data_IF_931604565596
#
_entry.id   IF_931604565596
#
_cell.length_a   1.000
_cell.length_b   1.000
_cell.length_c   1.000
_cell.angle_alpha   90.00
_cell.angle_beta   90.00
_cell.angle_gamma   90.00
#
_symmetry.space_group_name_H-M   'P 1'
#
loop_
_entity.id
_entity.type
_entity.pdbx_description
1 polymer ?
#
# COMPACT_ATOMS: atom_id res chain seq x y z
N UNK A 1 -18.60 0.33 18.55
CA UNK A 1 -17.85 0.91 17.74
C UNK A 1 -16.37 1.03 18.12
N UNK A 2 -15.35 0.46 18.96
CA UNK A 2 -14.38 1.15 19.17
C UNK A 2 -13.24 -0.02 19.32
N UNK A 3 -13.75 -1.12 18.20
CA UNK A 3 -13.02 -2.62 17.42
C UNK A 3 -11.83 -1.94 16.97
N UNK A 4 -10.78 -2.96 16.89
CA UNK A 4 -9.92 -3.16 15.97
C UNK A 4 -9.77 -4.35 15.12
N UNK A 5 -9.63 -4.19 13.72
CA UNK A 5 -9.43 -5.32 13.00
C UNK A 5 -8.39 -5.34 12.39
N UNK A 6 -7.69 -6.80 12.99
CA UNK A 6 -6.27 -6.98 12.58
C UNK A 6 -6.25 -8.23 11.66
N UNK A 7 -5.53 -8.00 10.55
CA UNK A 7 -5.16 -8.68 9.07
C UNK A 7 -3.70 -9.34 9.34
N UNK A 8 -4.22 -10.82 9.92
CA UNK A 8 -1.95 -11.07 9.47
C UNK A 8 -1.83 -11.75 8.88
N UNK A 9 -2.61 -11.85 7.58
CA UNK A 9 -1.90 -11.88 6.06
C UNK A 9 -0.60 -11.34 5.44
N UNK A 10 -0.08 -11.97 4.38
CA UNK A 10 0.95 -11.05 3.49
C UNK A 10 -0.11 -9.80 3.52
N UNK A 11 1.13 -8.79 3.36
CA UNK A 11 0.92 -7.26 2.27
C UNK A 11 -0.08 -7.51 0.66
N UNK A 12 0.49 -8.45 0.34
CA UNK A 12 -0.04 -8.97 -0.97
C UNK A 12 -1.27 -9.78 -1.14
N UNK A 13 -1.30 -10.38 -0.08
CA UNK A 13 -2.96 -11.33 0.63
C UNK A 13 -4.21 -9.97 0.51
N UNK A 14 -3.59 -9.19 1.24
CA UNK A 14 -4.22 -7.61 2.06
C UNK A 14 -4.14 -6.67 1.00
N UNK A 15 -3.89 -6.29 -0.05
CA UNK A 15 -3.44 -5.60 -1.13
C UNK A 15 -4.69 -5.86 -2.39
N UNK A 16 -4.87 -7.57 -2.32
CA UNK A 16 -6.18 -8.08 -2.99
C UNK A 16 -7.38 -7.65 -2.74
N UNK A 17 -7.20 -7.44 -1.33
CA UNK A 17 -8.65 -7.33 -0.75
C UNK A 17 -8.65 -7.40 1.14
N UNK A 18 -9.43 -6.43 2.06
CA UNK A 18 -9.21 -7.01 3.03
C UNK A 18 -11.05 -6.21 3.78
N UNK A 19 -10.72 -6.58 5.03
CA UNK A 19 -11.52 -5.69 5.81
C UNK A 19 -11.97 -4.34 5.92
N UNK A 20 -12.76 -3.24 5.85
CA UNK A 20 -12.35 -1.93 6.03
C UNK A 20 -12.18 -2.08 7.31
N UNK A 21 -11.18 -1.00 7.26
CA UNK A 21 -10.27 -0.22 8.63
C UNK A 21 -9.61 -1.44 8.63
N UNK A 22 -9.41 -3.04 8.55
CA UNK A 22 -8.19 -3.42 9.01
C UNK A 22 -6.91 -2.66 9.02
N UNK A 23 -6.19 -3.65 10.02
CA UNK A 23 -4.52 -2.96 10.04
C UNK A 23 -3.87 -3.99 9.54
N UNK A 24 -2.65 -4.43 8.35
CA UNK A 24 -2.14 -5.30 7.93
C UNK A 24 -0.87 -5.69 8.66
N UNK A 25 -0.57 -6.22 9.94
CA UNK A 25 0.43 -6.61 10.32
C UNK A 25 0.91 -8.00 9.89
N UNK A 26 1.93 -8.34 9.13
CA UNK A 26 2.12 -9.63 8.54
C UNK A 26 2.61 -10.52 9.81
N UNK A 27 1.82 -11.99 10.25
CA UNK A 27 2.39 -13.04 10.42
C UNK A 27 3.65 -13.25 10.80
N UNK A 28 3.94 -13.64 9.26
CA UNK A 28 5.20 -14.37 9.49
C UNK A 28 6.51 -13.16 8.93
N UNK A 29 6.39 -12.03 9.50
CA UNK A 29 7.19 -11.28 9.74
C UNK A 29 8.00 -10.99 10.81
N UNK A 30 9.39 -11.38 10.68
CA UNK A 30 10.43 -11.12 12.13
C UNK A 30 9.85 -9.95 12.90
N UNK A 31 9.03 -8.84 12.09
CA UNK A 31 9.09 -7.54 12.98
C UNK A 31 7.39 -7.71 13.59
N UNK A 32 6.69 -8.71 13.57
CA UNK A 32 5.37 -8.74 14.05
C UNK A 32 5.15 -8.14 15.13
N UNK A 33 6.21 -8.83 16.46
CA UNK A 33 5.61 -8.20 17.58
C UNK A 33 6.04 -6.60 17.89
N UNK A 34 6.85 -6.02 17.19
CA UNK A 34 7.19 -4.63 16.85
C UNK A 34 6.60 -4.14 16.50
N UNK A 35 5.23 -3.99 15.39
CA UNK A 35 4.48 -3.60 14.90
C UNK A 35 3.16 -3.83 15.61
N UNK A 36 2.65 -4.43 16.16
CA UNK A 36 1.96 -4.54 17.27
C UNK A 36 1.58 -3.43 18.83
N UNK A 37 2.73 -2.46 18.30
CA UNK A 37 2.51 -1.38 19.33
C UNK A 37 1.48 -0.47 18.80
N UNK A 38 1.07 -0.64 17.28
CA UNK A 38 -0.26 0.34 16.36
C UNK A 38 -1.79 0.11 17.15
N UNK A 39 -1.72 -1.12 17.75
CA UNK A 39 -2.77 -2.28 18.15
C UNK A 39 -2.72 -1.49 19.75
N UNK A 40 -3.99 -0.70 20.17
CA UNK A 40 -4.18 -0.13 21.42
C UNK A 40 -4.87 -2.54 21.63
N UNK A 41 -4.13 -2.03 23.58
CA UNK A 41 -4.11 -2.71 24.31
C UNK A 41 -5.76 -3.41 25.05
N UNK A 42 -6.30 -2.06 25.25
CA UNK A 42 -7.28 -1.12 26.17
C UNK A 42 -8.81 -1.79 24.97
N UNK A 43 -8.51 -1.87 24.11
CA UNK A 43 -9.59 -2.39 23.02
C UNK A 43 -9.96 -3.67 22.23
N UNK A 44 -11.26 -4.22 21.90
CA UNK A 44 -11.44 -5.04 21.95
C UNK A 44 -10.69 -5.52 19.90
N UNK A 45 -10.06 -6.44 20.06
CA UNK A 45 -9.34 -6.58 18.51
C UNK A 45 -9.79 -8.07 17.39
N UNK A 46 -10.16 -7.43 16.91
CA UNK A 46 -11.28 -8.89 16.07
C UNK A 46 -9.26 -9.03 14.40
N UNK A 47 -8.97 -10.55 14.86
CA UNK A 47 -8.27 -10.97 14.15
C UNK A 47 -8.73 -12.14 12.94
N UNK A 48 -8.30 -11.73 11.85
CA UNK A 48 -8.23 -12.84 11.06
C UNK A 48 -7.23 -13.29 9.77
N UNK A 49 -7.13 -13.97 9.22
CA UNK A 49 -6.18 -14.64 7.94
C UNK A 49 -6.67 -14.93 6.92
N UNK A 50 -6.29 -15.66 6.29
CA UNK A 50 -6.81 -16.02 4.98
C UNK A 50 -7.83 -17.64 5.11
N UNK A 51 -7.56 -18.30 5.62
CA UNK A 51 -8.39 -19.43 6.58
C UNK A 51 -8.47 -19.72 7.87
N UNK A 52 -7.72 -18.79 8.73
CA UNK A 52 -8.05 -18.96 9.90
C UNK A 52 -6.78 -19.60 10.43
N UNK A 53 -5.98 -20.37 10.51
CA UNK A 53 -5.09 -21.22 10.59
C UNK A 53 -3.59 -19.91 11.52
N UNK A 54 -3.29 -18.86 10.58
CA UNK A 54 -2.39 -18.03 11.28
C UNK A 54 -2.90 -16.56 12.16
N UNK A 55 -4.44 -16.70 12.05
CA UNK A 55 -5.00 -15.83 12.65
C UNK A 55 -5.55 -16.55 14.27
N UNK A 56 -5.23 -17.89 14.05
CA UNK A 56 -5.70 -18.46 15.68
C UNK A 56 -4.03 -18.90 16.46
N UNK A 57 -3.38 -18.39 15.84
CA UNK A 57 -1.79 -18.57 16.50
C UNK A 57 -1.66 -17.00 16.88
N UNK A 58 -1.85 -16.03 16.35
CA UNK A 58 -1.77 -15.09 15.98
C UNK A 58 -2.70 -14.20 17.59
N UNK A 59 -3.69 -14.56 17.91
CA UNK A 59 -4.58 -14.65 18.72
C UNK A 59 -4.25 -15.29 19.65
N UNK A 60 -3.42 -16.33 20.10
CA UNK A 60 -3.01 -17.32 21.06
C UNK A 60 -1.87 -16.35 21.77
N UNK A 61 -0.71 -15.40 20.87
CA UNK A 61 0.35 -15.07 21.07
C UNK A 61 -0.35 -13.34 21.83
N UNK A 62 -1.32 -13.07 21.08
CA UNK A 62 -1.85 -11.52 21.25
C UNK A 62 -2.61 -11.81 23.11
N UNK A 63 -2.39 -12.51 23.41
CA UNK A 63 -3.26 -12.66 24.92
C UNK A 63 -2.24 -13.16 25.42
N UNK A 64 -1.23 -13.89 25.18
CA UNK A 64 0.12 -13.77 26.42
C UNK A 64 0.83 -12.67 25.76
N UNK A 65 0.86 -11.68 25.04
CA UNK A 65 1.26 -9.80 25.25
C UNK A 65 0.40 -9.00 26.07
N UNK A 66 -0.99 -9.75 26.55
CA UNK A 66 -1.67 -8.65 27.40
C UNK A 66 -2.65 -8.17 27.12
N UNK A 67 -2.96 -8.65 25.47
CA UNK A 67 -4.78 -8.06 25.08
C UNK A 67 -5.49 -8.55 25.32
N UNK A 68 -6.75 -8.13 26.37
CA UNK A 68 -7.53 -9.06 27.01
C UNK A 68 -9.10 -9.41 26.60
N UNK A 69 -9.01 -8.58 25.24
CA UNK A 69 -10.36 -9.10 24.06
C UNK A 69 -9.61 -9.05 22.66
N UNK A 70 -9.31 -10.28 22.74
CA UNK A 70 -9.02 -10.97 21.48
C UNK A 70 -9.95 -12.13 20.89
N UNK A 71 -10.55 -11.70 19.28
CA UNK A 71 -11.47 -12.75 18.93
C UNK A 71 -10.54 -13.19 17.54
N UNK A 72 -11.03 -14.45 17.10
CA UNK A 72 -10.59 -14.75 15.86
C UNK A 72 -11.79 -14.66 15.25
N UNK A 73 -11.84 -14.53 14.26
CA UNK A 73 -12.65 -14.58 13.00
C UNK A 73 -12.40 -15.93 12.16
N UNK A 74 -13.33 -17.31 12.34
CA UNK A 74 -13.09 -18.36 12.52
C UNK A 74 -13.68 -18.65 10.66
N UNK A 75 -12.75 -19.24 9.84
CA UNK A 75 -12.70 -19.33 8.35
C UNK A 75 -11.99 -18.65 7.80
N UNK A 76 -11.88 -17.34 8.17
CA UNK A 76 -10.90 -15.85 7.80
C UNK A 76 -11.66 -15.38 7.04
N UNK A 77 -10.33 -14.67 5.79
CA UNK A 77 -11.27 -14.12 4.76
C UNK A 77 -11.49 -14.60 3.86
N UNK A 78 -11.57 -16.09 3.40
CA UNK A 78 -11.92 -16.90 2.95
C UNK A 78 -13.96 -17.18 3.28
N UNK A 79 -14.06 -16.97 4.68
CA UNK A 79 -15.36 -17.26 4.79
C UNK A 79 -16.26 -16.18 4.94
N UNK A 80 -15.21 -14.46 4.70
CA UNK A 80 -16.01 -13.68 5.29
C UNK A 80 -16.61 -13.36 3.23
N UNK A 81 -15.50 -13.56 2.22
CA UNK A 81 -15.92 -13.35 0.78
C UNK A 81 -17.37 -14.49 0.33
N UNK A 82 -17.33 -15.84 1.14
CA UNK A 82 -17.62 -17.00 1.16
C UNK A 82 -19.64 -16.67 1.32
N UNK A 83 -19.79 -15.49 2.32
CA UNK A 83 -20.90 -15.00 2.96
C UNK A 83 -21.00 -13.88 2.41
N UNK A 84 -20.57 -13.00 1.19
CA UNK A 84 -20.88 -11.69 0.69
C UNK A 84 -20.83 -10.56 1.20
N UNK A 85 -20.13 -10.74 2.35
CA UNK A 85 -19.79 -9.47 2.77
C UNK A 85 -18.56 -8.68 2.45
N UNK A 86 -19.11 -6.98 2.79
CA UNK A 86 -17.93 -6.36 2.06
C UNK A 86 -16.25 -6.43 2.41
N UNK A 87 -16.34 -6.48 1.34
CA UNK A 87 -14.60 -6.16 1.68
C UNK A 87 -13.46 -4.89 0.97
N UNK A 88 -13.01 -4.08 1.36
CA UNK A 88 -12.26 -3.19 0.31
C UNK A 88 -10.73 -4.15 0.09
N UNK A 89 -10.73 -3.63 -1.10
CA UNK A 89 -9.41 -3.41 -1.59
C UNK A 89 -9.30 -2.35 -1.10
N UNK A 90 -8.00 -1.85 -0.43
CA UNK A 90 -7.01 -0.68 -0.83
C UNK A 90 -6.96 -0.55 -2.29
N UNK A 91 -7.77 0.17 -2.01
CA UNK A 91 -7.72 0.93 -4.15
C UNK A 91 -5.74 1.64 -3.97
N UNK A 92 -4.89 0.61 -4.10
CA UNK A 92 -3.71 0.92 -4.63
C UNK A 92 -4.61 1.20 -6.24
N UNK A 93 -5.10 2.43 -6.27
CA UNK A 93 -5.32 2.75 -7.80
C UNK A 93 -4.80 1.58 -9.05
N UNK A 94 -4.88 0.47 -9.07
CA UNK A 94 -5.17 -0.52 -10.43
C UNK A 94 -5.59 0.22 -11.00
N UNK A 95 -4.69 1.86 -11.88
CA UNK A 95 -5.45 2.66 -12.97
C UNK A 95 -5.67 1.90 -14.62
N UNK A 96 -6.25 1.28 -14.50
CA UNK A 96 -6.91 0.69 -15.43
C UNK A 96 -7.25 1.58 -16.65
N UNK A 97 -6.83 1.92 -17.68
CA UNK A 97 -7.25 2.74 -18.92
C UNK A 97 -7.25 4.31 -18.52
N UNK A 98 -6.68 4.47 -17.33
CA UNK A 98 -7.13 6.42 -16.94
C UNK A 98 -7.03 7.18 -18.44
N UNK A 99 -7.75 8.18 -18.62
CA UNK A 99 -7.63 9.13 -18.94
C UNK A 99 -7.03 10.15 -18.62
N UNK A 100 -6.31 11.20 -19.58
CA UNK A 100 -5.44 12.42 -19.05
C UNK A 100 -5.99 13.29 -17.94
N UNK A 101 -7.66 13.08 -18.28
CA UNK A 101 -8.36 13.77 -17.24
C UNK A 101 -8.50 12.87 -15.93
N UNK A 102 -8.49 11.93 -16.05
CA UNK A 102 -8.51 11.38 -14.54
C UNK A 102 -7.14 11.22 -13.58
N UNK A 103 -5.83 11.27 -14.62
CA UNK A 103 -4.80 10.91 -14.54
C UNK A 103 -4.19 12.48 -13.69
N UNK A 104 -4.84 13.41 -14.34
CA UNK A 104 -4.44 15.33 -13.58
C UNK A 104 -5.43 15.05 -12.38
N UNK A 105 -6.35 14.59 -12.36
CA UNK A 105 -6.90 14.46 -10.82
C UNK A 105 -6.22 13.79 -9.65
N UNK A 106 -5.66 12.64 -10.34
CA UNK A 106 -4.77 12.42 -9.05
C UNK A 106 -3.72 12.99 -8.33
N UNK A 107 -3.37 14.51 -9.29
CA UNK A 107 -2.60 15.38 -9.00
C UNK A 107 -2.79 16.63 -8.30
N UNK A 108 -4.56 16.42 -7.88
CA UNK A 108 -5.16 17.54 -7.36
C UNK A 108 -5.07 17.97 -6.00
N UNK A 109 -4.09 17.17 -5.18
CA UNK A 109 -3.99 16.92 -3.55
C UNK A 109 -2.48 18.35 -3.78
N UNK A 110 -2.71 19.80 -3.27
CA UNK A 110 -1.99 20.42 -3.35
C UNK A 110 -1.19 20.45 -2.08
N UNK A 111 -1.31 19.80 -1.19
CA UNK A 111 -1.13 19.60 0.26
C UNK A 111 0.29 18.89 0.43
N UNK A 112 0.30 17.76 -0.72
CA UNK A 112 1.61 17.01 -0.62
C UNK A 112 2.12 16.85 -2.14
N UNK A 113 3.36 16.55 -2.20
CA UNK A 113 3.71 16.08 -3.64
C UNK A 113 3.13 14.70 -3.62
N UNK A 114 3.50 14.40 -5.24
CA UNK A 114 2.33 12.96 -5.77
C UNK A 114 3.62 12.88 -6.65
N UNK A 115 3.93 11.53 -6.33
CA UNK A 115 5.28 10.66 -6.78
C UNK A 115 4.46 9.41 -7.43
N UNK A 116 4.61 9.44 -8.75
CA UNK A 116 3.70 7.93 -9.61
C UNK A 116 5.00 7.65 -10.30
N UNK A 117 4.82 6.16 -10.16
CA UNK A 117 5.61 5.09 -10.11
C UNK A 117 4.98 4.38 -11.45
N UNK A 118 5.59 4.49 -12.93
CA UNK A 118 5.42 3.82 -14.06
C UNK A 118 6.10 2.60 -14.12
N UNK A 119 5.11 2.01 -14.13
CA UNK A 119 6.02 0.55 -13.52
C UNK A 119 4.99 -0.57 -14.27
N UNK A 120 5.67 -2.20 -14.70
CA UNK A 120 5.17 -3.33 -15.08
C UNK A 120 5.67 -4.59 -14.39
N UNK A 121 4.67 -5.53 -14.45
CA UNK A 121 4.93 -6.92 -12.81
C UNK A 121 6.21 -7.36 -13.94
N UNK A 122 6.42 -7.39 -15.77
CA UNK A 122 7.55 -7.90 -15.96
C UNK A 122 9.20 -6.86 -15.89
N UNK A 123 8.85 -5.76 -15.49
CA UNK A 123 10.01 -5.14 -15.18
C UNK A 123 11.38 -5.50 -14.18
N UNK A 124 11.82 -6.03 -14.34
CA UNK A 124 12.64 -6.42 -13.76
C UNK A 124 13.79 -5.09 -12.93
N UNK A 125 13.95 -3.63 -13.02
CA UNK A 125 14.76 -2.89 -12.40
C UNK A 125 13.19 -2.22 -11.67
N UNK A 126 12.39 -1.97 -12.37
CA UNK A 126 11.06 -1.58 -11.71
C UNK A 126 10.37 -2.41 -9.92
N UNK A 127 10.99 -3.95 -10.20
CA UNK A 127 10.94 -5.09 -9.00
C UNK A 127 11.79 -4.50 -8.02
N UNK A 128 12.75 -4.37 -8.38
CA UNK A 128 14.07 -3.57 -7.55
C UNK A 128 13.91 -2.38 -6.75
N UNK A 129 13.45 -1.37 -7.55
CA UNK A 129 13.05 -0.02 -6.77
C UNK A 129 11.53 0.16 -5.79
N UNK A 130 10.63 -0.86 -6.24
CA UNK A 130 8.99 -1.26 -5.24
C UNK A 130 9.19 -1.63 -4.01
N UNK A 131 10.51 -1.99 -3.25
CA UNK A 131 10.66 -2.13 -2.22
C UNK A 131 10.75 -0.78 -1.31
N UNK A 132 11.98 -0.05 -2.04
CA UNK A 132 12.34 0.96 -1.28
C UNK A 132 11.47 2.25 -1.49
N UNK A 133 10.60 2.28 -3.05
CA UNK A 133 9.60 3.41 -3.20
C UNK A 133 8.22 3.49 -2.25
N UNK A 134 8.21 2.21 -1.85
CA UNK A 134 7.12 1.98 -0.90
C UNK A 134 7.16 2.34 0.65
N UNK A 135 8.70 1.98 1.18
CA UNK A 135 9.09 2.36 2.44
C UNK A 135 9.09 3.95 2.61
N UNK A 136 9.79 4.37 1.44
CA UNK A 136 10.12 5.94 1.71
C UNK A 136 8.56 6.76 1.54
N UNK A 137 7.19 6.36 1.08
CA UNK A 137 5.84 6.37 0.91
C UNK A 137 5.14 6.67 2.27
N UNK A 138 5.77 5.54 2.58
CA UNK A 138 5.71 5.29 4.13
C UNK A 138 5.88 6.22 5.29
N UNK A 139 6.95 6.56 5.06
CA UNK A 139 7.66 7.23 6.12
C UNK A 139 7.22 8.67 5.83
N UNK A 140 6.91 9.66 4.43
CA UNK A 140 6.74 10.18 4.60
C UNK A 140 5.46 10.76 3.79
N UNK A 141 4.62 9.46 4.63
CA UNK A 141 3.26 9.74 4.40
C UNK A 141 2.19 11.29 4.48
N UNK A 142 2.68 11.87 5.40
CA UNK A 142 2.16 13.62 5.67
C UNK A 142 2.57 14.01 4.32
N UNK A 143 3.69 14.11 3.71
CA UNK A 143 4.34 14.70 2.65
C UNK A 143 3.90 14.63 0.88
N UNK A 144 4.02 13.03 0.92
CA UNK A 144 3.98 12.34 -0.02
C UNK A 144 3.31 11.45 0.08
N UNK A 145 2.10 11.31 -1.55
CA UNK A 145 1.60 10.34 -2.04
C UNK A 145 1.91 9.73 -2.94
N UNK A 146 1.68 8.25 -3.51
CA UNK A 146 2.35 7.21 -3.91
C UNK A 146 1.24 7.16 -5.01
N UNK A 147 1.48 7.17 -6.14
CA UNK A 147 0.96 6.25 -7.17
C UNK A 147 1.32 5.78 -8.19
N UNK A 148 1.03 4.40 -8.26
CA UNK A 148 1.24 3.22 -9.04
C UNK A 148 0.52 3.48 -10.36
N UNK A 149 1.29 3.08 -11.24
CA UNK A 149 0.77 2.93 -12.88
C UNK A 149 1.45 2.29 -13.35
N UNK A 150 0.28 0.65 -13.77
CA UNK A 150 0.91 0.09 -14.37
C UNK A 150 1.26 0.31 -16.14
N UNK A 151 2.11 0.27 -16.50
CA UNK A 151 1.57 0.90 -18.21
C UNK A 151 0.92 -0.62 -18.88
N UNK A 152 1.09 -1.79 -18.72
CA UNK A 152 -0.18 -2.74 -19.81
C UNK A 152 -1.47 -2.42 -19.45
N UNK A 153 -1.68 -1.91 -18.03
CA UNK A 153 -2.91 -1.09 -18.01
C UNK A 153 -3.20 0.22 -18.46
N UNK A 154 -2.32 0.96 -19.09
CA UNK A 154 -2.61 2.29 -19.10
C UNK A 154 -1.97 2.40 -20.33
N UNK A 155 -1.52 2.24 -21.66
CA UNK A 155 -1.49 1.92 -23.04
C UNK A 155 -1.67 3.66 -23.45
N UNK A 156 -2.80 3.61 -23.56
CA UNK A 156 -2.86 5.22 -24.34
C UNK A 156 -2.69 6.36 -23.41
N UNK A 157 -2.58 6.19 -22.48
CA UNK A 157 -2.51 7.30 -21.24
C UNK A 157 -1.14 7.19 -21.70
N UNK A 158 -0.10 5.94 -21.38
CA UNK A 158 1.07 6.10 -21.66
C UNK A 158 1.73 6.81 -22.90
N UNK A 159 1.25 6.34 -23.70
CA UNK A 159 1.83 7.08 -25.10
C UNK A 159 1.11 8.34 -25.39
N UNK A 160 -0.02 9.36 -24.51
CA UNK A 160 0.21 10.37 -24.78
C UNK A 160 1.01 11.47 -23.62
N UNK A 161 1.87 10.75 -22.76
CA UNK A 161 2.37 11.59 -21.45
C UNK A 161 3.94 11.26 -22.18
N UNK A 162 4.32 10.03 -23.39
CA UNK A 162 5.23 10.50 -23.59
C UNK A 162 6.42 8.77 -23.05
N UNK A 163 5.30 7.85 -22.63
CA UNK A 163 6.01 7.22 -21.56
C UNK A 163 6.73 5.82 -22.57
N UNK A 164 7.95 5.92 -23.15
CA UNK A 164 8.49 4.71 -24.12
C UNK A 164 9.16 3.83 -23.53
N UNK A 165 9.83 4.24 -22.68
CA UNK A 165 10.52 3.11 -21.68
C UNK A 165 10.18 2.78 -20.15
N UNK A 166 10.19 2.09 -19.66
CA UNK A 166 10.11 1.77 -17.57
C UNK A 166 11.49 1.48 -16.61
N UNK A 167 11.55 1.71 -15.79
CA UNK A 167 10.46 2.94 -14.43
C UNK A 167 10.76 3.98 -15.02
N UNK A 168 9.80 4.63 -14.45
CA UNK A 168 10.25 6.62 -14.77
C UNK A 168 9.16 6.87 -13.71
N UNK A 169 9.86 7.45 -12.97
CA UNK A 169 9.28 8.23 -11.89
C UNK A 169 8.89 9.71 -12.19
N UNK A 170 8.20 10.38 -11.73
CA UNK A 170 7.01 11.62 -11.81
C UNK A 170 7.18 11.95 -10.30
N UNK A 171 7.59 13.40 -10.22
CA UNK A 171 7.17 13.79 -8.65
C UNK A 171 6.58 15.34 -9.04
N UNK A 172 5.45 15.13 -8.75
CA UNK A 172 4.61 15.98 -8.88
C UNK A 172 4.52 17.60 -7.41
N UNK A 173 4.44 18.55 -7.68
CA UNK A 173 3.90 19.71 -7.11
C UNK A 173 3.13 20.83 -7.04
N UNK A 174 1.76 20.69 -6.73
CA UNK A 174 0.79 21.97 -7.39
C UNK A 174 0.75 21.56 -9.02
N UNK A 175 0.21 20.45 -9.36
CA UNK A 175 -0.09 19.37 -10.66
C UNK A 175 0.78 19.59 -11.60
N UNK A 176 2.38 20.32 -11.34
CA UNK A 176 3.17 20.64 -11.92
C UNK A 176 4.44 19.38 -12.03
N UNK A 177 5.17 18.81 -13.20
CA UNK A 177 5.94 18.04 -12.87
C UNK A 177 7.50 18.87 -12.25
N UNK A 178 8.09 18.55 -10.72
CA UNK A 178 9.16 19.11 -10.24
C UNK A 178 10.40 18.60 -10.41
N UNK A 179 10.12 17.18 -10.86
CA UNK A 179 11.39 16.31 -10.80
C UNK A 179 11.07 15.01 -11.86
N UNK A 180 11.41 14.38 -12.29
CA UNK A 180 11.55 13.13 -13.11
C UNK A 180 12.65 12.33 -13.76
N UNK A 181 12.68 11.18 -13.29
CA UNK A 181 13.58 10.28 -13.86
C UNK A 181 13.29 8.93 -14.51
N UNK A 182 14.29 8.53 -15.66
CA UNK A 182 13.80 7.23 -16.50
C UNK A 182 15.09 6.64 -16.24
N UNK A 183 14.47 4.85 -15.98
CA UNK A 183 15.56 3.86 -15.50
C UNK A 183 15.70 3.96 -14.22
N UNK A 184 16.59 3.11 -13.61
CA UNK A 184 16.48 2.43 -12.22
C UNK A 184 17.39 3.44 -11.14
N UNK A 185 17.12 3.90 -10.39
CA UNK A 185 17.52 4.95 -9.26
C UNK A 185 17.90 4.37 -7.96
N UNK A 186 18.79 4.42 -7.40
CA UNK A 186 18.58 4.22 -6.26
C UNK A 186 18.47 4.76 -5.18
N UNK A 187 18.15 4.80 -3.94
CA UNK A 187 16.77 5.16 -2.28
C UNK A 187 17.37 6.46 -2.03
N UNK A 188 18.85 6.38 -2.15
CA UNK A 188 19.24 7.96 -1.89
C UNK A 188 18.82 8.97 -2.86
N UNK A 189 18.77 8.58 -4.09
CA UNK A 189 18.90 9.93 -5.32
C UNK A 189 16.97 10.11 -4.80
N UNK A 190 16.40 9.13 -5.15
CA UNK A 190 14.61 9.22 -4.87
C UNK A 190 14.30 10.13 -3.55
N UNK A 191 14.93 10.08 -2.43
CA UNK A 191 15.03 10.53 -1.48
C UNK A 191 15.51 12.30 -1.27
N UNK A 192 17.07 12.00 -1.65
CA UNK A 192 17.62 13.76 -2.55
C UNK A 192 16.42 14.80 -3.21
N UNK A 193 15.58 14.27 -4.10
CA UNK A 193 15.00 14.64 -5.12
C UNK A 193 13.38 15.22 -4.42
N UNK A 194 13.04 14.18 -3.55
CA UNK A 194 11.75 14.17 -2.87
C UNK A 194 12.11 15.97 -1.43
N UNK A 195 13.03 15.69 -1.12
CA UNK A 195 13.42 17.00 -0.19
C UNK A 195 13.75 18.21 -0.95
N UNK A 196 14.77 18.24 -1.92
CA UNK A 196 14.70 19.19 -2.98
C UNK A 196 13.08 19.94 -3.58
N UNK A 197 12.22 19.24 -3.77
CA UNK A 197 11.17 19.37 -4.35
C UNK A 197 10.46 20.13 -2.93
N UNK A 198 10.63 19.46 -2.07
CA UNK A 198 9.82 20.16 -0.71
C UNK A 198 10.19 22.20 -0.42
N UNK A 199 11.48 22.40 -0.88
CA UNK A 199 11.69 24.03 -1.02
C UNK A 199 11.26 24.47 -1.78
#
# INVERSE_FOLDING_TARGET
PNAQILDVRTPEEFDKGHLENAININWNSSDFFQNLSEIKKSRPVFVYCLGGGRSAAAVAKLREEGFKKVYDMKGGFMAWNAAGLPSTTQKTLKTKGLSLIEYGNLMKDSSKLVLVDFYADWCGPCKKMAPFIKKIAQEKNQILTLVKINVDDNMELCTQLGIEAIPVLKLYKNKMVVWQSEGYINENMLRESIEKARQ
#
